data_IF_580684104425
#
_entry.id   IF_580684104425
#
_cell.length_a   1.000
_cell.length_b   1.000
_cell.length_c   1.000
_cell.angle_alpha   90.00
_cell.angle_beta   90.00
_cell.angle_gamma   90.00
#
_symmetry.space_group_name_H-M   'P 1'
#
loop_
_entity.id
_entity.type
_entity.pdbx_description
1 polymer ?
#
# COMPACT_ATOMS: atom_id res chain seq x y z
N UNK A 1 7.41 5.35 -8.11
CA UNK A 1 6.84 4.75 -6.78
C UNK A 1 6.15 5.63 -6.71
N UNK A 2 4.93 5.10 -6.05
CA UNK A 2 3.94 6.04 -5.43
C UNK A 2 4.47 7.44 -4.11
N UNK A 3 4.10 7.92 -3.92
CA UNK A 3 4.06 8.84 -2.47
C UNK A 3 3.72 8.07 -1.80
N UNK A 4 4.01 8.31 -0.23
CA UNK A 4 3.79 8.11 1.05
C UNK A 4 2.33 8.36 1.04
N UNK A 5 1.47 9.41 0.67
CA UNK A 5 -0.02 9.44 0.71
C UNK A 5 -0.54 8.97 0.60
N UNK A 6 -0.19 8.79 -0.95
CA UNK A 6 -0.68 7.91 -2.06
C UNK A 6 -0.87 6.57 -2.12
N UNK A 7 0.34 5.78 -1.21
CA UNK A 7 0.11 4.63 -0.51
C UNK A 7 -1.00 4.41 0.55
N UNK A 8 -1.02 5.32 1.49
CA UNK A 8 -2.03 5.78 3.00
C UNK A 8 -3.57 6.05 2.60
N UNK A 9 -3.54 6.43 1.48
CA UNK A 9 -5.04 6.95 0.95
C UNK A 9 -5.79 5.69 0.51
N UNK A 10 -4.51 4.60 -0.68
CA UNK A 10 -5.02 3.39 -0.63
C UNK A 10 -5.47 2.30 -0.02
N UNK A 11 -4.60 1.97 0.88
CA UNK A 11 -4.51 1.51 2.62
C UNK A 11 -5.88 1.61 3.05
N UNK A 12 -6.40 2.79 3.90
CA UNK A 12 -7.17 3.07 3.79
C UNK A 12 -8.67 2.77 3.16
N UNK A 13 -8.84 3.25 1.86
CA UNK A 13 -9.67 2.92 0.93
C UNK A 13 -9.81 1.24 1.16
N UNK A 14 -8.51 0.78 1.00
CA UNK A 14 -8.70 -0.94 0.99
C UNK A 14 -9.22 -1.57 2.11
N UNK A 15 -9.22 -1.01 3.36
CA UNK A 15 -8.64 -1.34 4.71
C UNK A 15 -7.63 -2.49 4.77
N UNK A 16 -6.34 -1.71 4.73
CA UNK A 16 -5.18 -2.21 5.13
C UNK A 16 -4.53 -3.58 3.78
N UNK A 17 -6.03 -3.76 3.09
CA UNK A 17 -5.49 -5.17 2.10
C UNK A 17 -4.72 -4.81 1.04
N UNK A 18 -3.57 -5.03 1.08
CA UNK A 18 -2.23 -4.92 -0.02
C UNK A 18 -2.47 -5.51 -1.22
N UNK A 19 -3.35 -6.76 -1.03
CA UNK A 19 -3.61 -7.00 -2.10
C UNK A 19 -4.43 -6.40 -3.24
N UNK A 20 -5.11 -5.42 -2.57
CA UNK A 20 -6.15 -4.86 -3.45
C UNK A 20 -5.23 -3.56 -4.06
N UNK A 21 -4.54 -3.22 -3.07
CA UNK A 21 -4.02 -1.71 -3.32
C UNK A 21 -2.82 -2.33 -4.82
N UNK A 22 -2.75 -3.64 -5.00
CA UNK A 22 -1.37 -4.02 -5.73
C UNK A 22 -1.89 -4.36 -6.82
N UNK A 23 -3.55 -4.65 -6.66
CA UNK A 23 -4.27 -5.17 -8.05
C UNK A 23 -4.82 -3.52 -8.66
N UNK A 24 -4.96 -2.51 -7.73
CA UNK A 24 -5.57 -1.16 -8.65
C UNK A 24 -4.35 -0.65 -9.32
N UNK A 25 -3.32 -1.07 -8.22
CA UNK A 25 -1.96 0.11 -9.15
C UNK A 25 -1.36 -1.02 -10.77
N UNK A 26 -1.71 -2.27 -10.77
CA UNK A 26 -1.58 -3.07 -11.80
C UNK A 26 0.29 -3.28 -11.01
N UNK A 27 0.55 -3.56 -9.86
CA UNK A 27 2.05 -4.06 -9.46
C UNK A 27 1.34 -5.52 -8.67
N UNK A 28 2.83 -5.77 -8.44
CA UNK A 28 2.51 -7.27 -7.53
C UNK A 28 2.76 -6.85 -6.14
N UNK A 29 2.20 -7.59 -5.18
CA UNK A 29 1.92 -7.11 -3.46
C UNK A 29 3.35 -7.06 -3.21
N UNK A 30 4.39 -7.81 -3.62
CA UNK A 30 6.08 -7.59 -3.06
C UNK A 30 6.43 -6.46 -3.54
N UNK A 31 6.26 -5.80 -4.55
CA UNK A 31 6.61 -4.50 -4.79
C UNK A 31 5.62 -3.17 -3.95
N UNK A 32 4.38 -3.33 -3.50
CA UNK A 32 3.88 -2.37 -3.08
C UNK A 32 4.36 -2.59 -1.20
N UNK A 33 4.57 -3.94 -0.60
CA UNK A 33 5.69 -3.46 0.52
C UNK A 33 6.75 -3.39 0.23
N UNK A 34 7.64 -3.28 -0.86
CA UNK A 34 8.45 -2.40 -0.62
C UNK A 34 9.14 -1.27 -0.73
N UNK A 35 7.23 -0.58 -0.78
CA UNK A 35 7.09 1.30 -1.00
C UNK A 35 6.70 1.08 0.08
N UNK A 36 5.89 0.87 0.89
CA UNK A 36 5.92 0.37 2.32
C UNK A 36 6.35 0.46 3.54
N UNK A 37 7.86 -0.54 3.37
CA UNK A 37 8.64 -0.43 3.93
C UNK A 37 9.27 0.89 3.53
N UNK A 38 10.20 1.17 2.66
CA UNK A 38 11.06 2.40 2.02
C UNK A 38 10.46 3.60 2.98
N UNK A 39 8.54 3.94 3.12
CA UNK A 39 8.12 5.07 3.50
C UNK A 39 7.69 4.64 5.10
N UNK A 40 8.20 3.77 5.48
CA UNK A 40 7.78 3.32 7.05
C UNK A 40 6.21 3.15 7.52
N UNK A 41 5.43 2.90 6.33
CA UNK A 41 3.76 2.66 6.50
C UNK A 41 3.62 1.32 6.61
N UNK A 42 2.66 0.94 7.93
CA UNK A 42 2.54 -1.10 8.26
C UNK A 42 0.97 -0.49 7.86
N UNK A 43 0.77 -1.65 6.28
CA UNK A 43 -0.15 -1.79 6.37
C UNK A 43 -1.79 -2.22 7.52
N UNK A 44 -1.14 -3.27 8.44
CA UNK A 44 -2.08 -2.54 9.58
C UNK A 44 -2.71 -2.25 10.24
N UNK A 45 -1.97 -0.45 10.63
CA UNK A 45 -2.62 0.53 10.85
C UNK A 45 -3.44 0.88 10.53
N UNK A 46 -4.31 0.32 9.19
CA UNK A 46 -5.58 1.24 8.19
C UNK A 46 -6.03 -0.48 7.94
N UNK A 47 -6.12 -1.02 8.98
CA UNK A 47 -7.02 -2.37 8.64
C UNK A 47 -8.45 -2.31 9.67
#
# INVERSE_FOLDING_TARGET
PPSRDTLVALLERHAGVVARVAAELGRSTRQVYRWLERHGVDPDDHR
#
